data_IF_580652187113
#
_entry.id   IF_580652187113
#
_cell.length_a   1.000
_cell.length_b   1.000
_cell.length_c   1.000
_cell.angle_alpha   90.00
_cell.angle_beta   90.00
_cell.angle_gamma   90.00
#
_symmetry.space_group_name_H-M   'P 1'
#
loop_
_entity.id
_entity.type
_entity.pdbx_description
1 polymer ?
#
# COMPACT_ATOMS: atom_id res chain seq x y z
N UNK A 1 81.00 30.37 -61.48
CA UNK A 1 80.75 29.16 -60.13
C UNK A 1 79.71 29.07 -59.78
N UNK A 2 79.50 28.22 -59.09
CA UNK A 2 77.79 28.06 -59.53
C UNK A 2 77.07 27.88 -57.74
N UNK A 3 76.22 28.45 -58.32
CA UNK A 3 74.39 28.61 -57.24
C UNK A 3 74.83 27.72 -56.02
N UNK A 4 74.32 28.62 -54.67
CA UNK A 4 73.83 28.14 -53.64
C UNK A 4 72.60 28.79 -53.30
N UNK A 5 71.15 27.80 -53.77
CA UNK A 5 70.06 27.88 -53.14
C UNK A 5 69.47 27.60 -52.31
N UNK A 6 69.09 28.00 -51.49
CA UNK A 6 67.87 28.22 -50.15
C UNK A 6 66.73 26.61 -49.28
N UNK A 7 67.24 26.33 -48.70
CA UNK A 7 66.64 25.29 -47.95
C UNK A 7 65.63 26.10 -46.78
N UNK A 8 64.19 26.50 -46.56
CA UNK A 8 63.82 27.28 -46.25
C UNK A 8 62.19 26.79 -45.82
N UNK A 9 62.20 25.70 -46.44
CA UNK A 9 60.18 25.17 -46.85
C UNK A 9 59.87 23.54 -46.64
N UNK A 10 59.62 23.24 -45.57
CA UNK A 10 59.55 21.90 -45.14
C UNK A 10 58.70 21.49 -44.14
N UNK A 11 58.36 22.82 -43.15
CA UNK A 11 57.87 22.44 -41.77
C UNK A 11 56.20 23.13 -41.35
N UNK A 12 55.72 23.15 -42.63
CA UNK A 12 53.95 23.65 -42.31
C UNK A 12 53.02 22.50 -43.12
N UNK A 13 53.33 21.43 -43.88
CA UNK A 13 51.92 20.75 -43.77
C UNK A 13 51.90 19.44 -43.27
N UNK A 14 52.14 19.18 -41.82
CA UNK A 14 51.59 18.00 -41.17
C UNK A 14 51.06 18.04 -39.80
N UNK A 15 50.58 19.42 -39.30
CA UNK A 15 49.44 19.32 -38.30
C UNK A 15 48.42 19.20 -38.70
N UNK A 16 47.91 19.55 -39.85
CA UNK A 16 46.43 20.03 -40.32
C UNK A 16 45.36 18.85 -40.40
N UNK A 17 46.19 17.60 -41.06
CA UNK A 17 45.94 16.21 -40.69
C UNK A 17 45.22 15.47 -39.62
N UNK A 18 45.98 15.45 -38.83
CA UNK A 18 45.75 15.07 -37.78
C UNK A 18 44.45 15.52 -36.55
N UNK A 19 43.57 16.60 -37.13
CA UNK A 19 43.03 17.01 -36.31
C UNK A 19 41.36 16.99 -37.18
N UNK A 20 41.18 16.27 -38.45
CA UNK A 20 39.99 15.67 -39.49
C UNK A 20 39.71 14.16 -38.73
N UNK A 21 40.76 13.65 -38.49
CA UNK A 21 40.43 12.21 -37.94
C UNK A 21 39.37 11.68 -36.68
N UNK A 22 40.05 12.87 -35.80
CA UNK A 22 39.03 12.61 -34.48
C UNK A 22 37.65 13.12 -34.27
N UNK A 23 37.02 13.93 -35.50
CA UNK A 23 36.12 14.28 -35.24
C UNK A 23 34.88 12.96 -35.81
N UNK A 24 35.76 12.32 -37.14
CA UNK A 24 34.47 11.02 -37.44
C UNK A 24 34.70 10.31 -36.46
N UNK A 25 35.20 9.66 -35.74
CA UNK A 25 35.16 8.63 -34.20
C UNK A 25 34.13 8.88 -33.41
N UNK A 26 33.37 10.32 -33.48
CA UNK A 26 32.90 10.33 -32.10
C UNK A 26 31.21 10.58 -32.86
N UNK A 27 31.21 10.53 -34.11
CA UNK A 27 29.79 10.61 -34.72
C UNK A 27 29.30 9.37 -34.88
N UNK A 28 30.57 8.30 -35.53
CA UNK A 28 29.91 7.14 -35.35
C UNK A 28 29.17 6.19 -33.99
N UNK A 29 29.52 6.47 -32.75
CA UNK A 29 29.67 5.99 -31.75
C UNK A 29 28.16 6.44 -31.38
N UNK A 30 27.85 7.41 -31.27
CA UNK A 30 26.68 8.20 -30.94
C UNK A 30 25.40 7.41 -31.55
N UNK A 31 25.31 7.42 -33.20
CA UNK A 31 24.15 6.75 -33.83
C UNK A 31 23.78 5.35 -33.51
N UNK A 32 24.42 4.75 -33.00
CA UNK A 32 24.53 3.52 -32.56
C UNK A 32 23.86 2.89 -31.31
N UNK A 33 24.17 3.86 -30.36
CA UNK A 33 23.48 3.69 -29.26
C UNK A 33 21.62 4.41 -28.95
N UNK A 34 21.62 5.46 -29.77
CA UNK A 34 20.23 5.42 -29.96
C UNK A 34 18.74 4.59 -30.66
N UNK A 35 19.91 3.68 -31.28
CA UNK A 35 18.49 2.83 -32.16
C UNK A 35 18.17 1.64 -31.38
N UNK A 36 19.20 0.57 -30.01
CA UNK A 36 19.25 0.27 -29.57
C UNK A 36 18.49 0.24 -28.08
N UNK A 37 18.49 1.98 -27.69
CA UNK A 37 17.15 1.98 -26.37
C UNK A 37 16.08 2.30 -27.00
N UNK A 38 15.25 1.76 -28.20
CA UNK A 38 14.65 2.70 -28.66
C UNK A 38 13.73 0.96 -28.85
N UNK A 39 14.08 -0.06 -29.30
CA UNK A 39 13.59 -1.05 -29.30
C UNK A 39 13.48 -1.96 -27.83
N UNK A 40 13.74 -1.98 -26.40
CA UNK A 40 13.98 -2.26 -25.39
C UNK A 40 12.40 -1.31 -24.79
N UNK A 41 12.19 -0.42 -24.92
CA UNK A 41 10.93 0.64 -24.52
C UNK A 41 9.85 0.27 -24.57
N UNK A 42 9.52 -0.38 -26.01
CA UNK A 42 8.51 -0.69 -26.73
C UNK A 42 7.39 -2.09 -26.11
N UNK A 43 8.86 -2.83 -25.85
CA UNK A 43 8.11 -4.43 -25.19
C UNK A 43 7.91 -4.47 -23.73
N UNK A 44 8.17 -3.14 -22.73
CA UNK A 44 8.15 -3.36 -21.52
C UNK A 44 6.13 -2.55 -21.22
N UNK A 45 6.11 -1.92 -22.16
CA UNK A 45 5.00 -1.50 -22.01
C UNK A 45 3.37 -2.04 -21.82
N UNK A 46 3.69 -3.39 -22.56
CA UNK A 46 2.08 -3.47 -22.43
C UNK A 46 2.22 -5.23 -21.35
N UNK A 47 3.03 -5.20 -20.59
CA UNK A 47 3.12 -6.18 -19.62
C UNK A 47 2.97 -5.55 -17.99
N UNK A 48 3.01 -4.30 -17.97
CA UNK A 48 2.46 -3.23 -16.93
C UNK A 48 1.00 -3.12 -16.36
N UNK A 49 -0.01 -3.91 -17.69
CA UNK A 49 -1.23 -3.64 -17.16
C UNK A 49 -1.91 -4.69 -16.35
N UNK A 50 -1.43 -5.88 -16.97
CA UNK A 50 -1.31 -6.96 -15.96
C UNK A 50 -0.46 -7.79 -14.75
N UNK A 51 0.02 -7.10 -14.52
CA UNK A 51 1.01 -6.92 -13.51
C UNK A 51 0.33 -6.70 -11.92
N UNK A 52 0.04 -5.27 -12.23
CA UNK A 52 -0.73 -4.44 -11.14
C UNK A 52 -1.85 -5.54 -10.68
N UNK A 53 -2.73 -5.28 -11.38
CA UNK A 53 -4.55 -6.31 -11.14
C UNK A 53 -3.65 -7.49 -10.44
N UNK A 54 -2.58 -8.60 -10.79
CA UNK A 54 -2.66 -9.92 -10.18
C UNK A 54 -1.70 -9.57 -8.55
N UNK A 55 -1.28 -8.12 -8.50
CA UNK A 55 -0.06 -7.45 -7.35
C UNK A 55 -1.56 -7.65 -6.40
N UNK A 56 -2.48 -7.27 -6.53
CA UNK A 56 -3.71 -6.59 -5.40
C UNK A 56 -4.17 -8.06 -4.79
N UNK A 57 -5.03 -8.45 -6.08
CA UNK A 57 -5.59 -10.18 -5.91
C UNK A 57 -4.63 -11.11 -4.75
N UNK A 58 -3.40 -11.01 -5.53
CA UNK A 58 -2.22 -12.03 -4.45
C UNK A 58 -2.32 -10.88 -2.89
N UNK A 59 -2.38 -9.95 -2.83
CA UNK A 59 -2.38 -9.60 -1.08
C UNK A 59 -3.89 -10.12 -0.55
N UNK A 60 -4.89 -9.75 -1.36
CA UNK A 60 -6.49 -10.57 -1.03
C UNK A 60 -6.23 -12.46 -0.45
N UNK A 61 -5.47 -13.04 -1.45
CA UNK A 61 -5.45 -14.40 -1.73
C UNK A 61 -4.19 -14.34 -0.37
N UNK A 62 -3.62 -13.80 0.11
CA UNK A 62 -2.43 -14.25 1.31
C UNK A 62 -3.63 -14.42 2.41
N UNK A 63 -4.08 -13.58 2.73
CA UNK A 63 -5.17 -12.92 3.89
C UNK A 63 -6.36 -13.46 3.74
N UNK A 64 -6.64 -14.72 2.75
CA UNK A 64 -7.58 -15.73 2.95
C UNK A 64 -7.58 -16.36 4.23
N UNK A 65 -7.23 -16.77 4.90
CA UNK A 65 -6.70 -17.34 6.74
C UNK A 65 -7.43 -16.63 7.38
N UNK A 66 -7.23 -15.18 7.29
CA UNK A 66 -8.15 -14.22 8.12
C UNK A 66 -9.39 -13.92 7.81
N UNK A 67 -9.80 -14.13 6.26
CA UNK A 67 -11.58 -14.37 6.22
C UNK A 67 -11.85 -15.59 6.67
N UNK A 68 -11.46 -16.43 6.39
CA UNK A 68 -11.73 -18.14 7.41
C UNK A 68 -12.22 -17.16 8.77
N UNK A 69 -11.37 -16.84 9.76
CA UNK A 69 -11.50 -16.63 11.33
C UNK A 69 -12.60 -15.73 11.22
N UNK A 70 -12.24 -14.81 9.87
CA UNK A 70 -13.61 -13.48 10.15
C UNK A 70 -15.18 -14.26 9.91
N UNK A 71 -15.44 -15.93 9.07
CA UNK A 71 -16.56 -16.20 9.15
C UNK A 71 -17.41 -17.06 10.28
N UNK A 72 -16.10 -17.69 10.43
CA UNK A 72 -16.02 -18.67 12.02
C UNK A 72 -16.23 -18.10 13.21
N UNK A 73 -15.81 -16.57 13.58
CA UNK A 73 -15.78 -15.59 14.42
C UNK A 73 -17.22 -15.31 14.54
N UNK A 74 -17.41 -14.84 13.33
CA UNK A 74 -18.98 -14.22 12.75
C UNK A 74 -20.30 -15.25 13.06
N UNK A 75 -19.97 -16.27 12.60
CA UNK A 75 -20.90 -17.50 13.15
C UNK A 75 -20.90 -17.95 14.30
N UNK A 76 -20.28 -17.54 15.02
CA UNK A 76 -20.13 -18.13 16.79
C UNK A 76 -20.87 -16.70 17.28
N UNK A 77 -20.40 -15.71 16.66
CA UNK A 77 -21.29 -14.21 17.15
C UNK A 77 -23.04 -14.48 16.84
N UNK A 78 -22.84 -14.87 16.02
CA UNK A 78 -24.22 -15.42 15.32
C UNK A 78 -25.17 -16.37 16.31
N UNK A 79 -24.27 -17.33 16.38
CA UNK A 79 -25.36 -18.47 17.19
C UNK A 79 -25.17 -17.49 18.88
N UNK A 80 -24.06 -17.01 19.78
CA UNK A 80 -24.36 -16.33 20.94
C UNK A 80 -25.15 -15.32 20.52
N UNK A 81 -25.87 -14.97 19.76
CA UNK A 81 -26.58 -13.80 19.86
C UNK A 81 -28.30 -14.54 19.90
N UNK A 82 -28.47 -15.90 19.20
CA UNK A 82 -29.52 -16.67 19.43
C UNK A 82 -29.59 -16.94 20.37
N UNK A 83 -28.86 -17.87 20.99
CA UNK A 83 -28.69 -19.38 22.36
C UNK A 83 -28.84 -18.54 23.02
N UNK A 84 -28.46 -17.24 23.87
CA UNK A 84 -27.73 -16.45 24.65
C UNK A 84 -29.24 -15.88 24.68
N UNK A 85 -29.74 -15.64 25.68
CA UNK A 85 -30.54 -14.68 26.07
C UNK A 85 -29.72 -13.68 26.82
N UNK A 86 -29.72 -12.41 26.51
CA UNK A 86 -29.39 -10.95 27.49
C UNK A 86 -29.14 -10.92 28.72
N UNK A 87 -29.69 -11.18 29.24
CA UNK A 87 -30.44 -11.55 30.49
C UNK A 87 -29.55 -12.34 31.50
N UNK A 88 -28.97 -13.45 30.88
CA UNK A 88 -28.33 -14.58 31.10
C UNK A 88 -26.77 -14.36 30.94
N UNK A 89 -25.99 -13.58 30.59
CA UNK A 89 -25.00 -13.07 30.34
C UNK A 89 -24.72 -11.67 31.06
N UNK A 90 -25.51 -10.32 31.60
CA UNK A 90 -25.87 -9.38 32.28
C UNK A 90 -24.67 -9.23 33.57
N UNK A 91 -24.36 -10.70 34.14
CA UNK A 91 -23.49 -10.71 35.37
C UNK A 91 -21.98 -11.34 35.16
N UNK A 92 -21.49 -11.95 34.08
CA UNK A 92 -20.92 -12.31 33.65
C UNK A 92 -19.30 -11.34 34.27
N UNK A 93 -18.32 -11.42 34.99
CA UNK A 93 -17.36 -10.79 35.84
C UNK A 93 -18.06 -9.94 36.05
N UNK A 94 -18.58 -8.60 35.25
CA UNK A 94 -18.99 -7.23 36.26
C UNK A 94 -20.39 -7.33 35.92
N UNK A 95 -21.26 -6.63 37.10
CA UNK A 95 -22.57 -6.64 37.17
C UNK A 95 -22.84 -5.80 35.80
N UNK A 96 -23.94 -5.64 34.76
CA UNK A 96 -24.50 -4.64 34.14
C UNK A 96 -23.31 -4.80 32.46
N UNK A 97 -22.41 -5.79 32.45
CA UNK A 97 -21.73 -5.94 31.62
C UNK A 97 -21.55 -7.07 30.41
N UNK A 98 -22.17 -6.85 29.79
CA UNK A 98 -22.19 -7.74 28.51
C UNK A 98 -21.17 -7.99 27.84
N UNK A 99 -19.79 -8.61 28.45
CA UNK A 99 -18.19 -8.56 28.36
C UNK A 99 -17.92 -9.75 26.97
N UNK A 100 -18.85 -10.58 27.18
CA UNK A 100 -18.85 -12.13 26.56
C UNK A 100 -19.01 -11.51 24.82
N UNK A 101 -19.89 -10.95 25.19
CA UNK A 101 -20.83 -10.44 23.43
C UNK A 101 -19.68 -9.13 22.94
N UNK A 102 -19.41 -8.75 23.52
CA UNK A 102 -18.37 -7.60 23.20
C UNK A 102 -17.06 -8.09 22.77
N UNK A 103 -16.36 -8.94 23.16
CA UNK A 103 -15.22 -9.51 23.15
C UNK A 103 -15.62 -10.24 21.71
N UNK A 104 -16.36 -10.69 21.37
CA UNK A 104 -17.15 -12.22 20.17
C UNK A 104 -17.34 -10.94 19.12
N UNK A 105 -18.04 -9.73 19.29
CA UNK A 105 -18.19 -8.89 18.21
C UNK A 105 -16.77 -8.26 18.06
N UNK A 106 -15.83 -7.81 19.23
CA UNK A 106 -14.79 -6.96 18.56
C UNK A 106 -13.62 -7.82 17.79
N UNK A 107 -13.64 -9.36 18.12
CA UNK A 107 -13.04 -10.37 16.93
C UNK A 107 -13.07 -10.43 15.93
N UNK A 108 -14.71 -10.99 15.86
CA UNK A 108 -15.13 -10.77 14.78
C UNK A 108 -15.38 -10.02 13.94
N UNK A 109 -14.98 -8.20 14.08
CA UNK A 109 -15.20 -6.77 13.52
C UNK A 109 -13.68 -7.01 13.11
N UNK A 110 -13.12 -6.83 13.79
CA UNK A 110 -11.47 -7.01 13.91
C UNK A 110 -11.05 -7.86 12.51
N UNK A 111 -11.15 -9.53 12.37
CA UNK A 111 -11.13 -10.03 11.15
C UNK A 111 -11.53 -9.82 9.90
N UNK A 112 -12.54 -9.61 9.93
CA UNK A 112 -13.87 -8.74 8.95
C UNK A 112 -12.60 -7.56 8.38
N UNK A 113 -12.79 -6.69 9.17
CA UNK A 113 -12.08 -5.88 9.00
C UNK A 113 -11.07 -5.16 8.75
N UNK A 114 -10.32 -5.76 9.37
CA UNK A 114 -8.66 -6.35 9.01
C UNK A 114 -7.96 -6.97 7.71
N UNK A 115 -9.23 -7.85 7.47
CA UNK A 115 -9.48 -8.35 5.61
C UNK A 115 -9.66 -7.11 5.01
N UNK A 116 -11.04 -6.79 4.80
CA UNK A 116 -11.17 -5.96 3.84
C UNK A 116 -10.44 -4.73 4.32
N UNK A 117 -10.12 -4.18 4.98
CA UNK A 117 -8.69 -2.84 4.66
C UNK A 117 -7.34 -3.29 4.55
N UNK A 118 -7.12 -4.76 4.54
CA UNK A 118 -5.91 -5.13 4.77
C UNK A 118 -4.61 -4.95 5.36
N UNK A 119 -5.21 -4.08 6.44
CA UNK A 119 -4.10 -3.38 7.67
C UNK A 119 -4.81 -3.78 8.87
N UNK A 120 -4.44 -4.15 9.73
CA UNK A 120 -4.24 -4.95 10.93
C UNK A 120 -4.67 -3.48 12.00
N UNK A 121 -3.79 -2.62 11.72
CA UNK A 121 -3.93 -1.15 12.54
C UNK A 121 -5.62 -0.48 12.03
N UNK A 122 -5.64 -0.44 11.15
CA UNK A 122 -7.10 0.11 11.25
C UNK A 122 -7.82 -1.05 11.13
N UNK A 123 -8.23 -2.26 10.89
CA UNK A 123 -9.31 -3.30 11.35
C UNK A 123 -9.12 -3.27 13.06
N UNK A 124 -8.00 -2.88 13.95
CA UNK A 124 -8.44 -2.70 15.24
C UNK A 124 -9.01 -1.64 15.92
N UNK A 125 -9.08 -0.32 14.98
CA UNK A 125 -10.19 0.69 15.44
C UNK A 125 -11.14 0.83 14.66
N UNK A 126 -11.53 -0.06 13.73
CA UNK A 126 -12.82 -0.27 13.54
C UNK A 126 -13.33 -1.24 13.93
N UNK A 127 -12.77 -2.33 14.52
CA UNK A 127 -13.57 -3.20 15.76
C UNK A 127 -13.35 -2.71 17.04
N UNK A 128 -12.49 -1.81 17.70
CA UNK A 128 -12.36 -0.95 18.72
C UNK A 128 -13.98 -0.02 18.70
N UNK A 129 -14.26 0.95 17.59
CA UNK A 129 -15.33 1.89 17.56
C UNK A 129 -16.33 0.88 17.32
N UNK A 130 -16.79 -0.11 17.00
CA UNK A 130 -17.86 -0.88 16.45
C UNK A 130 -18.34 -1.90 17.48
N UNK A 131 -17.45 -2.34 18.16
CA UNK A 131 -17.43 -2.71 20.01
C UNK A 131 -17.78 -1.71 21.02
N UNK A 132 -17.35 -0.60 20.61
CA UNK A 132 -18.13 0.68 21.62
C UNK A 132 -19.66 0.66 21.28
N UNK A 133 -19.92 1.14 20.13
CA UNK A 133 -21.47 1.27 19.35
C UNK A 133 -22.14 0.01 19.92
N UNK A 134 -21.81 -1.63 19.88
CA UNK A 134 -22.60 -2.46 20.36
C UNK A 134 -22.47 -1.91 22.13
N UNK A 135 -21.56 -1.78 22.87
CA UNK A 135 -21.31 -1.79 24.06
C UNK A 135 -22.97 -0.90 24.66
N UNK A 136 -22.49 0.36 23.81
CA UNK A 136 -23.75 1.70 23.83
C UNK A 136 -25.14 0.75 23.79
N UNK A 137 -25.27 0.16 22.25
CA UNK A 137 -26.31 0.04 21.80
C UNK A 137 -27.50 -1.34 23.03
N UNK A 138 -26.21 -2.19 23.92
CA UNK A 138 -26.50 -2.92 24.76
C UNK A 138 -27.01 -2.55 26.16
N UNK A 139 -26.42 -1.07 26.68
CA UNK A 139 -27.09 -0.56 27.19
C UNK A 139 -27.94 0.60 27.04
N UNK A 140 -28.77 0.06 26.16
CA UNK A 140 -29.76 1.22 25.97
C UNK A 140 -29.81 2.63 25.38
N UNK A 141 -28.32 2.77 25.50
CA UNK A 141 -28.51 4.74 25.29
C UNK A 141 -28.97 4.25 23.61
N UNK A 142 -29.31 5.71 23.43
CA UNK A 142 -30.18 5.84 22.16
C UNK A 142 -29.20 6.56 21.06
N UNK A 143 -28.79 5.45 20.11
CA UNK A 143 -27.77 6.15 19.07
C UNK A 143 -28.31 6.93 18.20
N UNK A 144 -28.39 7.98 17.74
CA UNK A 144 -28.63 8.92 17.26
C UNK A 144 -27.42 9.17 16.58
N UNK A 145 -27.79 9.32 15.05
CA UNK A 145 -26.78 10.13 13.95
C UNK A 145 -25.63 10.93 14.65
N UNK A 146 -26.09 12.16 15.27
CA UNK A 146 -25.14 12.86 15.95
C UNK A 146 -24.14 11.99 16.87
N UNK A 147 -24.96 11.10 18.00
CA UNK A 147 -23.85 10.30 18.92
C UNK A 147 -22.95 10.00 18.27
N UNK A 148 -23.40 8.96 17.00
CA UNK A 148 -22.16 8.52 16.17
C UNK A 148 -21.15 9.24 15.72
N UNK A 149 -21.78 10.28 15.33
CA UNK A 149 -21.17 11.11 14.92
C UNK A 149 -19.51 12.02 15.75
N UNK A 150 -20.33 12.30 17.01
CA UNK A 150 -19.23 12.63 18.17
C UNK A 150 -18.50 11.68 18.04
N UNK A 151 -18.46 10.32 18.51
CA UNK A 151 -17.67 8.92 19.21
C UNK A 151 -16.66 8.55 17.74
N UNK A 152 -17.04 8.98 16.67
CA UNK A 152 -16.15 9.30 15.17
C UNK A 152 -14.75 9.72 15.62
N UNK A 153 -15.34 11.21 16.02
CA UNK A 153 -13.96 12.43 16.33
C UNK A 153 -12.71 11.75 16.78
N UNK A 154 -12.91 11.11 18.30
CA UNK A 154 -11.57 11.18 18.74
C UNK A 154 -10.92 10.30 17.81
N UNK A 155 -11.68 8.69 17.31
CA UNK A 155 -11.16 7.77 16.74
C UNK A 155 -10.38 8.27 15.49
N UNK A 156 -10.82 9.51 14.35
CA UNK A 156 -10.28 10.09 13.27
C UNK A 156 -9.15 11.02 13.81
N UNK A 157 -9.19 11.19 14.73
CA UNK A 157 -8.15 12.14 15.59
C UNK A 157 -6.69 11.22 15.97
N UNK A 158 -6.97 10.51 16.77
CA UNK A 158 -5.98 9.37 16.80
C UNK A 158 -5.57 8.63 15.47
N UNK A 159 -6.71 8.37 14.20
CA UNK A 159 -5.87 7.63 13.37
C UNK A 159 -4.93 8.78 12.62
N UNK A 160 -5.26 9.73 12.58
CA UNK A 160 -4.53 10.69 11.57
C UNK A 160 -3.39 11.27 12.18
N UNK A 161 -3.25 11.41 13.86
CA UNK A 161 -1.88 11.54 14.68
C UNK A 161 -0.90 10.27 14.16
N UNK A 162 -1.27 9.00 14.81
CA UNK A 162 -0.89 7.87 14.46
C UNK A 162 -0.45 7.45 12.85
N UNK A 163 -0.69 8.27 12.01
CA UNK A 163 -0.64 8.45 10.56
C UNK A 163 0.55 8.91 10.19
N UNK A 164 0.69 10.72 10.76
CA UNK A 164 1.46 11.21 10.73
C UNK A 164 3.26 10.96 11.85
N UNK A 165 2.85 9.96 12.74
CA UNK A 165 4.04 9.74 13.26
C UNK A 165 4.78 8.64 12.66
N UNK A 166 4.24 7.70 11.59
CA UNK A 166 4.87 6.33 10.85
C UNK A 166 4.76 6.90 9.48
#
# INVERSE_FOLDING_TARGET
QKKRMTRASSRIKKSKRKKIKRERVIFESKKQSESKKQRVVKTAKKNNLNSVSSSWLKGYLTHLPTLFFAFVSCYLTYLFVINISPETVRHFILPNTYLPLIILVFISSFFLSSYILLNSRRGLFTASYLSLLTFLAVQQVILDWRVIGILLIPFLVIETILSLII
#
